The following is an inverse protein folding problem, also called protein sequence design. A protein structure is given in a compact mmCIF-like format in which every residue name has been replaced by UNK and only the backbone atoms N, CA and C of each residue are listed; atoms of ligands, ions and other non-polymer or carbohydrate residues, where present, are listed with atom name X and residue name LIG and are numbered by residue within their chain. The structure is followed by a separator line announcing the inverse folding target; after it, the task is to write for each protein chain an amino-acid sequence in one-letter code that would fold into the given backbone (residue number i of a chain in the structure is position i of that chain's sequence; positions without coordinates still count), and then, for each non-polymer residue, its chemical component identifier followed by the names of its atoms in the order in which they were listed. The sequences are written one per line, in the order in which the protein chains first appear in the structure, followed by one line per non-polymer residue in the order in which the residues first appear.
data_IF_985597113923
#
_entry.id   IF_985597113923
#
_cell.length_a   1.000
_cell.length_b   1.000
_cell.length_c   1.000
_cell.angle_alpha   90.00
_cell.angle_beta   90.00
_cell.angle_gamma   90.00
#
_symmetry.space_group_name_H-M   'P 1'
#
loop_
_entity.id
_entity.type
_entity.pdbx_description
1 polymer ?
#
# COMPACT_ATOMS: atom_id res chain seq x y z
N UNK A 1 -33.01 48.49 8.98
CA UNK A 1 -32.03 48.11 8.34
C UNK A 1 -32.30 46.75 8.14
N UNK A 2 -32.87 46.15 6.87
CA UNK A 2 -32.80 45.09 6.81
C UNK A 2 -31.96 44.53 6.34
N UNK A 3 -31.30 43.31 7.50
CA UNK A 3 -30.06 42.32 7.08
C UNK A 3 -30.25 41.83 6.14
N UNK A 4 -29.76 41.96 4.84
CA UNK A 4 -29.59 40.90 3.59
C UNK A 4 -29.05 39.64 4.28
N UNK A 5 -29.85 38.88 5.22
CA UNK A 5 -29.69 37.65 5.14
C UNK A 5 -28.70 36.73 4.16
N UNK A 6 -28.13 36.56 4.03
CA UNK A 6 -27.30 35.61 2.97
C UNK A 6 -28.05 34.47 2.93
N UNK A 7 -29.29 34.19 2.59
CA UNK A 7 -29.80 32.37 3.01
C UNK A 7 -28.78 31.73 1.70
N UNK A 8 -28.03 30.93 2.80
CA UNK A 8 -27.04 30.39 1.96
C UNK A 8 -27.74 29.33 2.00
N UNK A 9 -28.08 28.53 0.50
CA UNK A 9 -28.70 27.35 0.37
C UNK A 9 -27.73 26.06 0.82
N UNK A 10 -28.24 25.26 1.79
CA UNK A 10 -27.31 24.14 2.52
C UNK A 10 -26.98 23.37 1.17
N UNK A 11 -27.32 23.18 -0.25
CA UNK A 11 -26.37 22.75 -1.06
C UNK A 11 -25.72 23.76 -1.57
N UNK A 12 -25.25 25.20 -1.79
CA UNK A 12 -24.38 26.44 -1.95
C UNK A 12 -23.41 26.25 -0.85
N UNK A 13 -23.39 25.52 -0.02
CA UNK A 13 -22.27 25.55 0.69
C UNK A 13 -21.32 24.94 0.69
N UNK A 14 -19.43 25.49 -0.24
CA UNK A 14 -18.87 24.54 -0.25
C UNK A 14 -18.24 24.20 0.44
N UNK A 15 -18.22 24.25 1.86
CA UNK A 15 -17.52 23.92 2.81
C UNK A 15 -18.11 22.36 3.59
N UNK A 16 -19.74 22.82 3.53
CA UNK A 16 -20.45 21.13 4.00
C UNK A 16 -20.42 20.89 2.85
N UNK A 17 -20.51 20.96 2.06
CA UNK A 17 -20.55 19.81 0.74
C UNK A 17 -19.09 19.20 0.17
N UNK A 18 -18.00 19.96 0.74
CA UNK A 18 -16.60 19.21 0.90
C UNK A 18 -16.47 18.24 2.07
N UNK A 19 -17.16 18.90 2.89
CA UNK A 19 -17.10 18.03 4.06
C UNK A 19 -18.16 16.52 3.90
N UNK A 20 -19.03 16.66 3.70
CA UNK A 20 -19.83 15.55 2.94
C UNK A 20 -19.28 14.38 2.19
N UNK A 21 -18.60 15.13 1.30
CA UNK A 21 -17.62 14.48 0.28
C UNK A 21 -16.44 15.36 0.18
N UNK A 22 -15.51 14.31 0.69
CA UNK A 22 -14.04 14.92 0.93
C UNK A 22 -13.29 14.84 -0.52
N UNK A 23 -12.55 15.55 -1.23
CA UNK A 23 -12.16 15.61 -2.16
C UNK A 23 -10.41 14.44 -1.93
N UNK A 24 -10.18 14.20 -2.88
CA UNK A 24 -9.18 13.39 -3.42
C UNK A 24 -7.73 13.72 -2.09
N UNK A 25 -7.64 15.34 -2.24
CA UNK A 25 -6.69 15.51 -1.87
C UNK A 25 -6.54 15.82 -0.17
N UNK A 26 -7.82 15.79 0.28
CA UNK A 26 -7.72 15.55 1.59
C UNK A 26 -7.99 14.05 2.40
N UNK A 27 -7.92 12.80 1.38
CA UNK A 27 -8.08 11.62 2.30
C UNK A 27 -6.32 11.04 2.63
N UNK A 28 -6.75 10.58 3.76
CA UNK A 28 -5.44 9.99 4.18
C UNK A 28 -5.10 8.70 3.09
N UNK A 29 -3.23 8.49 3.33
CA UNK A 29 -2.36 8.19 3.06
C UNK A 29 -1.93 6.76 3.78
N UNK A 30 -1.76 5.44 3.11
CA UNK A 30 -1.11 4.61 3.35
C UNK A 30 0.23 4.28 3.69
N UNK A 31 1.02 3.98 4.11
CA UNK A 31 2.58 3.34 3.62
C UNK A 31 2.42 1.85 3.53
N UNK A 32 2.81 0.98 2.58
CA UNK A 32 3.11 0.13 2.32
C UNK A 32 4.10 -0.46 1.79
N UNK A 33 4.71 -1.68 2.73
CA UNK A 33 5.82 -2.21 2.64
C UNK A 33 6.05 -3.41 2.11
N UNK A 34 6.46 -3.39 1.03
CA UNK A 34 6.77 -4.82 0.33
C UNK A 34 7.92 -5.44 1.17
N UNK A 35 7.93 -6.46 2.09
CA UNK A 35 8.90 -7.19 2.41
C UNK A 35 9.56 -8.60 1.77
N UNK A 36 10.73 -8.08 1.92
CA UNK A 36 11.68 -9.85 1.63
C UNK A 36 11.32 -10.20 0.35
N UNK A 37 10.86 -9.41 -0.74
CA UNK A 37 10.41 -9.82 -2.12
C UNK A 37 9.32 -10.79 -2.14
N UNK A 38 8.21 -10.72 -1.15
CA UNK A 38 7.10 -11.09 -1.13
C UNK A 38 5.96 -10.50 -1.36
N UNK A 39 6.47 -10.52 -3.04
CA UNK A 39 5.12 -9.42 -3.29
C UNK A 39 4.56 -10.34 -4.55
N UNK A 40 3.29 -10.11 -4.89
CA UNK A 40 3.15 -11.05 -6.57
C UNK A 40 1.89 -9.99 -6.83
N UNK A 41 1.71 -9.98 -8.12
CA UNK A 41 1.10 -8.96 -9.12
C UNK A 41 -1.21 -9.16 -8.98
N UNK A 42 -1.16 -9.97 -8.58
CA UNK A 42 -2.29 -10.67 -8.09
C UNK A 42 -2.89 -9.80 -6.37
N UNK A 43 -2.07 -10.36 -5.67
CA UNK A 43 -1.95 -9.56 -4.71
C UNK A 43 -2.10 -8.18 -4.85
N UNK A 44 -0.91 -7.30 -4.64
CA UNK A 44 -1.20 -5.97 -5.54
C UNK A 44 -2.49 -5.19 -6.09
N UNK A 45 -3.09 -6.11 -6.70
CA UNK A 45 -4.41 -5.69 -7.68
C UNK A 45 -5.32 -5.59 -6.31
N UNK A 46 -5.28 -6.94 -5.31
CA UNK A 46 -6.27 -6.67 -4.10
C UNK A 46 -6.25 -5.80 -3.34
N UNK A 47 -4.82 -5.25 -2.88
CA UNK A 47 -4.77 -4.39 -2.10
C UNK A 47 -4.71 -3.18 -2.35
N UNK A 48 -5.06 -2.50 -3.63
CA UNK A 48 -5.52 -1.40 -4.25
C UNK A 48 -6.51 -1.48 -4.22
N UNK A 49 -7.40 -2.15 -4.52
CA UNK A 49 -9.02 -2.52 -4.55
C UNK A 49 -9.30 -2.09 -3.64
N UNK A 50 -8.24 -2.83 -2.34
CA UNK A 50 -9.20 -2.54 -0.40
C UNK A 50 -9.00 -1.59 -0.79
N UNK A 51 -7.66 -0.34 -0.64
CA UNK A 51 -7.42 0.45 -0.11
C UNK A 51 -8.37 1.60 -0.96
N UNK A 52 -8.87 1.52 -2.44
CA UNK A 52 -9.79 2.62 -2.85
C UNK A 52 -11.19 2.27 -2.69
N UNK A 53 -11.52 0.77 -1.91
CA UNK A 53 -12.91 0.49 -1.23
C UNK A 53 -13.21 1.24 -0.14
N UNK A 54 -12.19 1.37 0.64
CA UNK A 54 -11.79 2.11 2.05
C UNK A 54 -11.65 3.45 2.40
N UNK A 55 -12.05 4.06 0.96
CA UNK A 55 -11.70 5.70 0.77
C UNK A 55 -10.48 6.65 1.10
N UNK A 56 -9.13 5.22 1.24
CA UNK A 56 -7.72 6.13 1.39
C UNK A 56 -7.59 6.60 -0.18
N UNK A 57 -6.97 7.63 -0.27
CA UNK A 57 -6.03 8.68 -1.47
C UNK A 57 -4.73 7.82 -1.56
N UNK A 58 -4.88 6.87 -1.45
CA UNK A 58 -3.25 6.18 -2.34
C UNK A 58 -2.58 5.61 -0.92
N UNK A 59 -1.12 5.14 -1.50
CA UNK A 59 -0.52 4.26 -0.76
C UNK A 59 0.91 4.79 -1.33
N UNK A 60 1.93 5.16 0.02
CA UNK A 60 3.81 5.10 -0.98
C UNK A 60 4.52 3.90 -0.22
N UNK A 61 4.83 3.24 -1.44
CA UNK A 61 5.17 1.81 -1.30
C UNK A 61 7.24 2.15 -0.49
N UNK A 62 7.25 1.42 -0.35
CA UNK A 62 8.39 1.12 0.48
C UNK A 62 9.20 -0.83 -0.01
N UNK A 63 10.39 -0.65 -0.43
CA UNK A 63 10.72 -2.08 -0.33
C UNK A 63 11.75 -2.02 0.95
N UNK A 64 11.26 -3.25 1.70
CA UNK A 64 12.45 -3.20 3.15
C UNK A 64 12.62 -4.61 3.15
N UNK A 65 13.71 -5.41 3.77
CA UNK A 65 13.81 -6.68 3.99
C UNK A 65 14.33 -6.41 5.68
N UNK A 66 13.67 -7.43 6.53
CA UNK A 66 14.14 -7.72 8.04
C UNK A 66 14.86 -8.83 8.27
N UNK A 67 15.87 -8.48 7.40
CA UNK A 67 16.99 -9.68 7.74
C UNK A 67 16.94 -10.29 7.92
N UNK A 68 15.91 -11.54 7.06
CA UNK A 68 15.86 -12.77 7.00
C UNK A 68 17.03 -13.71 5.95
N UNK A 69 17.87 -14.07 6.05
CA UNK A 69 19.13 -14.29 5.54
C UNK A 69 18.54 -15.36 4.57
N UNK A 70 18.77 -15.05 3.09
CA UNK A 70 18.19 -15.34 2.06
C UNK A 70 18.50 -16.69 1.98
N UNK A 71 18.70 -17.95 2.44
CA UNK A 71 19.06 -19.14 2.79
C UNK A 71 18.79 -19.86 1.05
N UNK A 72 19.46 -19.15 0.38
CA UNK A 72 20.01 -19.80 -1.11
C UNK A 72 20.54 -21.15 -0.86
N UNK A 73 19.96 -22.46 -0.59
CA UNK A 73 20.33 -23.61 -0.39
C UNK A 73 21.41 -23.96 -1.44
N UNK A 74 22.23 -23.31 -1.24
CA UNK A 74 23.77 -23.92 -1.97
C UNK A 74 23.97 -25.80 -1.88
N UNK A 75 23.44 -26.29 -3.13
CA UNK A 75 24.13 -27.41 -3.53
C UNK A 75 25.26 -27.65 -2.93
N UNK A 76 25.73 -28.64 -1.86
CA UNK A 76 27.15 -28.63 -1.90
C UNK A 76 27.47 -29.10 -3.41
N UNK A 77 29.23 -29.11 -3.55
CA UNK A 77 29.32 -29.79 -4.80
C UNK A 77 29.37 -31.30 -3.85
N UNK A 78 28.76 -32.29 -4.57
CA UNK A 78 29.20 -33.57 -4.21
C UNK A 78 30.44 -33.92 -4.77
N UNK A 79 31.19 -34.35 -3.73
CA UNK A 79 32.47 -34.94 -3.67
C UNK A 79 33.00 -35.91 -4.50
N UNK A 80 33.43 -36.92 -4.85
CA UNK A 80 33.53 -38.02 -5.71
C UNK A 80 34.18 -38.81 -4.91
N UNK A 81 33.72 -39.52 -4.38
CA UNK A 81 34.64 -40.60 -2.85
C UNK A 81 35.12 -41.41 -4.06
N UNK A 82 36.55 -40.92 -4.36
CA UNK A 82 37.29 -42.25 -4.71
C UNK A 82 38.11 -43.23 -3.54
N UNK A 83 37.22 -44.17 -4.05
CA UNK A 83 37.35 -45.21 -3.32
C UNK A 83 38.72 -45.90 -3.57
N UNK A 84 39.88 -45.77 -3.37
CA UNK A 84 41.12 -46.84 -3.55
C UNK A 84 40.74 -48.14 -2.66
N UNK A 85 40.51 -48.92 -3.82
CA UNK A 85 40.56 -50.65 -3.33
C UNK A 85 42.23 -50.80 -3.26
N UNK A 86 42.72 -51.93 -2.54
CA UNK A 86 43.76 -52.39 -2.16
C UNK A 86 44.31 -53.28 -3.38
#
# INVERSE_FOLDING_TARGET
MPDDAITHHPDEDPLFSGFANPPMSSRPRAWWHWMDGNVDEAGIEKDLHWVAASGAGGVQAFTGSMGTRNTRKTRLPSVPTHRSQP
#
